data_IF_829732864756
#
_entry.id   IF_829732864756
#
_cell.length_a   1.000
_cell.length_b   1.000
_cell.length_c   1.000
_cell.angle_alpha   90.00
_cell.angle_beta   90.00
_cell.angle_gamma   90.00
#
_symmetry.space_group_name_H-M   'P 1'
#
loop_
_entity.id
_entity.type
_entity.pdbx_description
1 polymer ?
#
# COMPACT_ATOMS: atom_id res chain seq x y z
N UNK A 1 8.87 -47.16 7.93
CA UNK A 1 9.60 -46.11 8.25
C UNK A 1 8.72 -45.06 7.25
N UNK A 2 7.84 -44.34 7.71
CA UNK A 2 7.20 -43.10 6.52
C UNK A 2 8.00 -42.08 6.73
N UNK A 3 9.08 -41.63 6.05
CA UNK A 3 9.56 -39.98 6.01
C UNK A 3 8.30 -39.09 5.43
N UNK A 4 7.70 -38.47 6.40
CA UNK A 4 7.17 -37.27 6.48
C UNK A 4 7.90 -36.00 5.61
N UNK A 5 7.29 -35.94 4.41
CA UNK A 5 7.93 -34.15 3.64
C UNK A 5 7.31 -33.46 4.76
N UNK A 6 8.54 -32.67 5.20
CA UNK A 6 8.34 -31.49 5.50
C UNK A 6 7.84 -30.46 4.27
N UNK A 7 6.90 -29.83 4.48
CA UNK A 7 6.13 -28.90 3.28
C UNK A 7 7.03 -27.80 3.77
N UNK A 8 7.76 -27.19 3.30
CA UNK A 8 8.44 -25.26 3.26
C UNK A 8 7.57 -24.66 2.75
N UNK A 9 6.75 -24.06 3.47
CA UNK A 9 5.85 -23.13 3.74
C UNK A 9 6.87 -22.02 3.14
N UNK A 10 6.96 -21.71 2.01
CA UNK A 10 7.89 -20.47 1.61
C UNK A 10 7.16 -19.55 1.92
N UNK A 11 7.37 -18.04 2.39
CA UNK A 11 6.85 -16.74 3.02
C UNK A 11 7.25 -15.92 1.63
N UNK A 12 6.09 -16.06 1.31
CA UNK A 12 6.21 -14.66 -0.01
C UNK A 12 6.80 -13.17 0.78
N UNK A 13 8.06 -12.74 0.51
CA UNK A 13 8.48 -11.61 0.68
C UNK A 13 8.15 -9.94 -0.57
N UNK A 14 8.35 -9.14 -0.16
CA UNK A 14 7.35 -8.10 -0.49
C UNK A 14 8.11 -7.22 -1.10
N UNK A 15 7.60 -6.02 -1.90
CA UNK A 15 8.38 -4.74 -2.47
C UNK A 15 7.42 -3.83 -1.80
N UNK A 16 8.02 -2.68 -0.66
CA UNK A 16 7.43 -2.22 0.21
C UNK A 16 7.62 -0.27 -0.39
N UNK A 17 6.25 0.15 -0.41
CA UNK A 17 6.46 1.56 -0.31
C UNK A 17 6.62 1.52 1.23
N UNK A 18 7.82 2.80 1.76
CA UNK A 18 7.63 3.74 3.06
C UNK A 18 7.40 4.77 3.50
N UNK A 19 7.10 5.47 4.33
CA UNK A 19 6.63 6.96 4.61
C UNK A 19 7.81 7.25 5.98
N UNK A 20 7.99 8.48 5.65
CA UNK A 20 9.46 8.95 6.38
C UNK A 20 9.29 9.73 7.13
N UNK A 21 9.18 10.46 8.55
CA UNK A 21 8.88 11.88 8.61
C UNK A 21 10.09 12.14 9.78
N UNK A 22 10.91 13.66 9.63
CA UNK A 22 11.68 14.06 10.32
C UNK A 22 11.11 14.47 11.90
N UNK A 23 11.80 14.15 12.53
CA UNK A 23 11.97 14.00 13.90
C UNK A 23 10.95 15.14 14.96
N UNK A 24 9.92 14.66 15.41
CA UNK A 24 8.74 15.36 15.79
C UNK A 24 8.01 14.25 17.14
N UNK A 25 7.88 14.60 18.68
CA UNK A 25 7.59 13.61 19.54
C UNK A 25 6.00 13.36 19.57
N UNK A 26 5.97 12.22 19.19
CA UNK A 26 4.60 11.69 19.51
C UNK A 26 3.65 11.70 20.63
N UNK A 27 2.62 12.29 20.40
CA UNK A 27 1.55 12.72 21.31
C UNK A 27 0.55 11.72 21.14
N UNK A 28 0.22 9.82 21.72
CA UNK A 28 -0.27 9.33 21.48
C UNK A 28 -2.11 9.92 21.38
N UNK A 29 -2.95 10.10 20.95
CA UNK A 29 -4.34 10.40 21.03
C UNK A 29 -5.69 9.01 21.83
N UNK A 30 -6.05 8.78 22.26
CA UNK A 30 -6.90 7.76 22.68
C UNK A 30 -8.51 8.10 21.27
N UNK A 31 -8.61 7.11 20.78
CA UNK A 31 -9.51 6.63 19.83
C UNK A 31 -10.94 6.79 20.35
N UNK A 32 -12.07 7.81 19.65
CA UNK A 32 -13.25 7.56 19.62
C UNK A 32 -13.95 5.89 18.93
N UNK A 33 -15.07 5.57 19.44
CA UNK A 33 -15.16 4.49 17.98
C UNK A 33 -16.46 5.12 17.96
N UNK A 34 -16.67 4.83 16.58
CA UNK A 34 -17.93 5.39 15.95
C UNK A 34 -18.51 4.42 15.16
N UNK A 35 -19.69 4.37 15.53
CA UNK A 35 -20.82 3.86 14.52
C UNK A 35 -20.83 4.33 13.06
N UNK A 36 -20.62 3.70 12.21
CA UNK A 36 -21.28 4.46 10.88
C UNK A 36 -21.48 3.32 9.83
N UNK A 37 -21.66 4.13 8.79
CA UNK A 37 -21.32 2.77 7.19
C UNK A 37 -20.20 3.70 6.47
N UNK A 38 -19.85 2.72 5.73
CA UNK A 38 -18.92 2.95 4.33
C UNK A 38 -20.09 2.35 3.37
N UNK A 39 -20.61 3.70 2.65
CA UNK A 39 -22.23 4.23 2.00
C UNK A 39 -22.20 2.95 0.38
N UNK A 40 -20.96 3.20 -0.23
CA UNK A 40 -20.50 2.81 -1.52
C UNK A 40 -20.48 1.58 -1.39
N UNK A 41 -19.54 0.73 -0.41
CA UNK A 41 -19.26 -0.62 -0.33
C UNK A 41 -20.45 -1.32 0.50
N UNK A 42 -21.53 -0.79 1.38
CA UNK A 42 -22.11 -1.34 2.10
C UNK A 42 -21.62 -1.69 3.03
N UNK A 43 -20.52 -1.67 3.54
CA UNK A 43 -19.59 -2.30 5.22
C UNK A 43 -20.73 -1.41 6.18
N UNK A 44 -21.45 -2.30 7.26
CA UNK A 44 -21.11 -1.35 8.68
C UNK A 44 -20.22 -1.48 9.57
N UNK A 45 -19.93 -0.04 9.78
CA UNK A 45 -18.63 0.20 10.59
C UNK A 45 -18.73 -0.04 11.99
N UNK A 46 -18.23 -0.81 12.82
CA UNK A 46 -18.31 -1.31 13.75
C UNK A 46 -17.20 -0.26 14.87
N UNK A 47 -16.55 -0.14 14.72
CA UNK A 47 -15.18 0.60 15.44
C UNK A 47 -14.21 0.98 14.07
N UNK A 48 -14.06 2.46 14.41
CA UNK A 48 -13.13 3.22 13.90
C UNK A 48 -12.01 3.57 15.45
N UNK A 49 -10.69 3.06 14.96
CA UNK A 49 -9.53 3.50 15.80
C UNK A 49 -8.32 4.19 14.60
N UNK A 50 -8.56 5.79 15.47
CA UNK A 50 -7.77 6.36 14.52
C UNK A 50 -6.47 6.95 15.66
N UNK A 51 -5.57 7.19 14.87
CA UNK A 51 -3.92 7.81 15.71
C UNK A 51 -2.96 8.14 15.05
N UNK A 52 -2.38 9.12 15.56
CA UNK A 52 -1.43 9.75 14.76
C UNK A 52 -0.38 9.44 14.78
N UNK A 53 0.36 8.61 13.59
CA UNK A 53 1.49 8.22 13.50
C UNK A 53 2.64 9.18 13.79
N UNK A 54 2.47 10.51 12.91
CA UNK A 54 3.15 11.50 12.83
C UNK A 54 2.47 12.97 12.10
N UNK A 55 3.47 13.92 11.95
CA UNK A 55 2.53 15.07 11.43
C UNK A 55 2.25 14.85 10.32
N UNK A 56 1.40 14.71 9.72
CA UNK A 56 0.45 14.90 8.27
C UNK A 56 0.63 13.58 7.98
N UNK A 57 0.89 12.23 9.06
CA UNK A 57 -0.05 10.81 8.65
C UNK A 57 -0.44 10.64 10.05
N UNK A 58 -1.81 10.01 9.95
CA UNK A 58 -2.65 9.36 10.00
C UNK A 58 -2.70 7.85 10.18
N UNK A 59 -3.67 7.05 10.92
CA UNK A 59 -4.05 5.98 11.09
C UNK A 59 -5.27 5.39 11.27
N UNK A 60 -6.05 4.66 10.67
CA UNK A 60 -7.24 4.57 11.13
C UNK A 60 -7.49 2.81 10.94
N UNK A 61 -7.76 2.31 12.02
CA UNK A 61 -8.28 0.65 12.20
C UNK A 61 -9.44 0.48 12.55
N UNK A 62 -10.24 0.11 11.29
CA UNK A 62 -11.70 -0.15 11.37
C UNK A 62 -11.95 -1.72 11.28
N UNK A 63 -12.77 -2.05 12.23
CA UNK A 63 -13.71 -3.07 12.19
C UNK A 63 -14.98 -2.88 11.57
N UNK A 64 -15.48 -3.69 10.22
CA UNK A 64 -16.74 -3.76 9.95
C UNK A 64 -17.37 -5.47 9.74
N UNK A 65 -18.47 -5.13 9.20
CA UNK A 65 -19.32 -5.81 8.59
C UNK A 65 -20.06 -6.06 7.36
N UNK A 66 -19.69 -6.72 6.39
CA UNK A 66 -20.74 -7.15 5.47
C UNK A 66 -21.82 -7.53 5.56
N UNK A 67 -22.78 -7.19 4.19
CA UNK A 67 -24.01 -7.87 4.18
C UNK A 67 -24.50 -9.23 4.48
N UNK A 68 -23.70 -10.53 4.67
CA UNK A 68 -23.51 -11.38 5.23
C UNK A 68 -22.90 -11.76 6.55
N UNK A 69 -22.84 -10.28 7.89
CA UNK A 69 -22.43 -10.69 9.05
C UNK A 69 -20.44 -11.01 9.17
N UNK A 70 -20.30 -11.19 7.88
CA UNK A 70 -18.82 -11.55 8.06
C UNK A 70 -17.81 -10.56 8.47
N UNK A 71 -17.26 -10.34 9.46
CA UNK A 71 -16.43 -9.40 9.68
C UNK A 71 -15.18 -9.25 8.83
N UNK A 72 -14.75 -7.84 8.78
CA UNK A 72 -13.41 -7.94 8.16
C UNK A 72 -13.06 -6.36 9.31
N UNK A 73 -11.27 -6.79 8.89
CA UNK A 73 -10.35 -5.58 9.95
C UNK A 73 -9.59 -5.08 8.64
N UNK A 74 -9.41 -3.60 8.79
CA UNK A 74 -8.97 -2.78 7.71
C UNK A 74 -8.23 -1.77 8.54
N UNK A 75 -6.70 -1.65 8.10
CA UNK A 75 -6.33 -0.61 8.04
C UNK A 75 -5.94 0.48 6.96
N UNK A 76 -6.09 1.59 7.53
CA UNK A 76 -5.94 2.84 6.38
C UNK A 76 -4.93 3.70 7.08
N UNK A 77 -3.62 4.02 6.26
CA UNK A 77 -3.20 5.55 6.32
C UNK A 77 -3.25 6.40 5.86
N UNK A 78 -3.78 7.63 5.95
CA UNK A 78 -3.72 8.42 5.15
C UNK A 78 -2.56 9.63 5.56
N UNK A 79 -2.22 9.97 4.34
CA UNK A 79 -0.44 10.38 4.17
C UNK A 79 -0.65 12.18 3.83
N UNK A 80 -0.96 12.53 4.16
CA UNK A 80 -0.67 14.10 3.58
C UNK A 80 0.27 14.63 3.12
N UNK A 81 0.23 15.11 2.04
CA UNK A 81 1.46 15.14 0.78
C UNK A 81 2.00 16.92 0.80
N UNK A 82 1.33 17.37 1.37
CA UNK A 82 0.93 18.76 1.23
C UNK A 82 1.97 19.19 3.00
N UNK A 83 2.54 18.39 3.97
CA UNK A 83 3.32 18.40 4.78
C UNK A 83 4.58 18.23 4.37
N UNK A 84 5.53 19.41 4.57
CA UNK A 84 7.23 18.99 3.94
C UNK A 84 7.57 18.06 4.40
N UNK A 85 7.58 17.50 5.51
CA UNK A 85 8.32 16.75 6.62
C UNK A 85 7.86 15.22 6.07
N UNK A 86 6.95 14.78 5.55
CA UNK A 86 6.25 13.53 4.71
C UNK A 86 6.64 13.40 3.71
N UNK A 87 7.53 12.43 3.56
CA UNK A 87 7.99 11.85 2.54
C UNK A 87 7.46 10.20 2.41
N UNK A 88 7.07 10.05 0.53
CA UNK A 88 6.98 8.22 0.26
C UNK A 88 7.91 7.89 -0.23
N UNK A 89 8.59 6.59 0.11
CA UNK A 89 10.18 6.03 -0.92
C UNK A 89 9.22 4.46 -1.18
N UNK A 90 10.03 4.14 -2.12
CA UNK A 90 9.76 3.04 -2.69
C UNK A 90 10.61 2.36 -2.11
N UNK A 91 10.77 1.40 -1.76
CA UNK A 91 11.95 0.66 -1.05
C UNK A 91 11.91 -0.92 -1.58
N UNK A 92 13.42 -1.62 -1.80
CA UNK A 92 13.67 -3.23 -2.48
C UNK A 92 14.88 -3.65 -1.27
N UNK A 93 15.02 -4.94 -1.99
CA UNK A 93 15.95 -5.46 -1.23
C UNK A 93 17.72 -4.95 -0.92
N UNK A 94 17.74 -4.59 0.36
CA UNK A 94 19.12 -4.05 0.84
C UNK A 94 18.74 -2.48 0.73
N UNK A 95 17.61 -1.76 0.20
CA UNK A 95 17.58 -0.08 -0.46
C UNK A 95 18.90 -0.71 -1.79
N UNK A 96 18.90 -1.38 -2.29
CA UNK A 96 20.19 -1.51 -3.73
C UNK A 96 18.99 -2.10 -4.21
N UNK A 97 19.45 -1.31 -5.92
CA UNK A 97 18.73 -1.45 -7.13
C UNK A 97 19.83 -2.53 -8.24
N UNK A 98 21.10 -3.00 -7.81
CA UNK A 98 21.86 -3.65 -8.72
C UNK A 98 21.43 -4.88 -8.60
N UNK A 99 20.41 -5.20 -8.07
CA UNK A 99 20.05 -6.63 -8.29
C UNK A 99 18.58 -7.25 -7.65
N UNK A 100 18.26 -8.29 -7.76
CA UNK A 100 16.66 -8.57 -7.62
C UNK A 100 17.13 -9.45 -6.20
N UNK A 101 16.12 -9.41 -5.53
CA UNK A 101 15.83 -10.64 -4.65
C UNK A 101 14.97 -9.61 -3.29
N UNK A 102 14.55 -10.87 -2.37
CA UNK A 102 12.89 -11.04 -1.62
C UNK A 102 13.42 -10.51 -0.52
N UNK A 103 12.65 -9.36 0.48
CA UNK A 103 13.25 -9.11 1.80
C UNK A 103 11.74 -9.01 2.33
N UNK A 104 11.81 -9.05 3.63
CA UNK A 104 10.68 -8.80 4.74
C UNK A 104 10.50 -6.96 4.71
N UNK A 105 9.47 -6.57 4.99
CA UNK A 105 9.46 -5.34 5.03
C UNK A 105 10.06 -4.84 6.86
N UNK A 106 10.23 -5.36 7.30
CA UNK A 106 11.18 -5.52 8.83
C UNK A 106 12.51 -5.06 8.21
N UNK A 107 13.00 -6.11 7.07
CA UNK A 107 14.38 -6.08 7.09
C UNK A 107 14.56 -4.58 6.13
N UNK A 108 14.14 -4.40 5.19
CA UNK A 108 14.00 -3.06 4.43
C UNK A 108 13.79 -1.79 5.43
N UNK A 109 13.03 -1.86 6.01
CA UNK A 109 12.94 -1.06 6.78
C UNK A 109 14.40 -0.70 8.24
N UNK A 110 14.82 -2.32 8.08
CA UNK A 110 16.18 -1.56 8.98
C UNK A 110 17.32 -1.42 8.00
N UNK A 111 17.50 -1.78 6.09
CA UNK A 111 17.90 -1.21 5.42
C UNK A 111 18.14 0.45 5.16
N UNK A 112 16.82 0.74 5.17
CA UNK A 112 16.46 2.40 5.75
C UNK A 112 17.28 2.95 6.95
N UNK A 113 16.75 2.67 7.64
CA UNK A 113 17.93 2.89 8.92
C UNK A 113 18.89 2.93 8.80
N UNK A 114 19.73 2.01 8.16
CA UNK A 114 21.65 2.44 7.84
C UNK A 114 21.64 3.54 6.93
N UNK A 115 20.78 3.65 6.03
CA UNK A 115 21.17 4.14 4.88
C UNK A 115 21.41 5.75 5.66
N UNK A 116 20.36 6.17 6.41
CA UNK A 116 19.96 7.47 6.95
C UNK A 116 20.86 7.38 8.27
N UNK A 117 21.59 6.36 8.90
CA UNK A 117 22.56 6.59 10.12
C UNK A 117 24.52 6.69 9.11
N UNK A 118 24.04 5.92 7.96
CA UNK A 118 25.64 6.67 7.17
C UNK A 118 25.77 7.81 6.76
N UNK A 119 24.55 8.52 6.66
CA UNK A 119 24.30 9.87 6.10
C UNK A 119 24.23 9.93 4.61
N UNK A 120 23.31 9.16 4.36
CA UNK A 120 22.62 8.88 2.65
C UNK A 120 21.72 10.90 2.45
N UNK A 121 22.35 11.13 1.10
CA UNK A 121 21.87 12.56 1.32
C UNK A 121 20.34 12.27 0.71
N UNK A 122 19.57 11.51 0.15
CA UNK A 122 18.41 11.10 0.14
C UNK A 122 17.90 10.45 1.13
N UNK A 123 18.18 9.64 1.60
CA UNK A 123 17.47 9.08 3.04
C UNK A 123 17.39 9.55 3.89
N UNK A 124 16.40 9.88 4.87
CA UNK A 124 16.67 10.35 5.83
C UNK A 124 15.60 10.51 6.34
N UNK A 125 15.46 10.77 8.02
CA UNK A 125 13.73 10.71 8.81
C UNK A 125 13.93 9.37 9.25
N UNK A 126 12.65 9.02 9.93
CA UNK A 126 12.25 7.77 10.47
C UNK A 126 10.98 7.53 9.91
N UNK A 127 10.87 5.89 9.67
CA UNK A 127 10.02 5.29 8.94
C UNK A 127 8.84 4.99 9.83
N UNK A 128 7.46 5.11 9.88
CA UNK A 128 6.25 5.75 10.79
C UNK A 128 5.43 4.24 9.99
N UNK A 129 5.13 3.93 8.71
CA UNK A 129 4.35 2.88 8.32
C UNK A 129 5.03 2.33 7.21
N UNK A 130 4.45 1.51 6.54
CA UNK A 130 5.02 0.39 5.84
C UNK A 130 4.11 -0.70 4.89
N UNK A 131 4.21 -0.70 3.66
CA UNK A 131 3.29 -1.68 3.19
C UNK A 131 4.04 -2.77 1.98
N UNK A 132 3.33 -3.52 1.87
CA UNK A 132 3.63 -4.82 0.46
C UNK A 132 3.83 -3.75 -0.38
N UNK A 133 3.84 -4.12 -1.83
CA UNK A 133 3.45 -3.05 -2.71
C UNK A 133 3.10 -3.90 -3.79
N UNK A 134 4.21 -3.73 -5.11
CA UNK A 134 4.09 -4.18 -6.25
C UNK A 134 4.10 -6.22 -6.78
N UNK A 135 3.30 -6.25 -7.46
CA UNK A 135 3.64 -7.93 -7.65
C UNK A 135 5.15 -7.98 -8.06
N UNK A 136 5.68 -9.05 -7.90
CA UNK A 136 6.92 -9.70 -8.42
C UNK A 136 7.17 -11.13 -9.03
N UNK A 137 8.37 -11.42 -9.40
CA UNK A 137 8.50 -12.48 -9.87
C UNK A 137 9.26 -13.74 -8.42
N UNK A 138 8.16 -14.43 -8.00
CA UNK A 138 8.89 -15.36 -6.85
C UNK A 138 9.96 -15.75 -6.48
N UNK A 139 10.45 -16.04 -7.92
CA UNK A 139 11.44 -17.12 -8.40
C UNK A 139 13.09 -15.83 -8.36
N UNK A 140 12.48 -14.96 -8.88
CA UNK A 140 14.10 -13.72 -8.63
C UNK A 140 13.58 -12.77 -7.87
N UNK A 141 12.63 -12.28 -7.45
CA UNK A 141 12.14 -11.05 -6.79
C UNK A 141 12.28 -9.96 -7.42
N UNK A 142 11.98 -9.66 -8.81
CA UNK A 142 12.00 -9.10 -10.03
C UNK A 142 10.55 -8.04 -9.46
N UNK A 143 10.42 -7.23 -9.37
CA UNK A 143 8.96 -6.16 -9.58
C UNK A 143 8.46 -6.34 -10.98
N UNK A 144 6.80 -6.50 -11.10
CA UNK A 144 6.39 -6.51 -11.79
C UNK A 144 5.45 -5.12 -12.27
N UNK A 145 5.91 -4.60 -13.91
CA UNK A 145 5.85 -3.93 -14.12
C UNK A 145 6.57 -2.05 -13.55
N UNK A 146 5.84 -1.08 -13.49
CA UNK A 146 6.89 -0.04 -13.72
C UNK A 146 7.09 -0.12 -11.99
N UNK A 147 8.59 0.37 -11.93
CA UNK A 147 9.40 0.20 -10.45
C UNK A 147 10.59 1.52 -10.10
N UNK A 148 10.10 2.46 -9.50
CA UNK A 148 11.21 3.12 -9.86
C UNK A 148 11.48 3.96 -8.37
N UNK A 149 12.86 3.75 -7.76
CA UNK A 149 13.31 4.04 -6.49
C UNK A 149 14.73 5.03 -6.96
N UNK A 150 14.52 6.23 -5.95
CA UNK A 150 15.29 7.42 -6.35
C UNK A 150 15.64 8.12 -7.33
N UNK A 151 14.06 7.88 -8.42
CA UNK A 151 14.82 8.29 -9.60
C UNK A 151 15.57 7.23 -10.70
N UNK A 152 15.67 6.16 -10.20
CA UNK A 152 15.93 5.03 -11.14
C UNK A 152 14.81 3.99 -11.15
N UNK A 153 14.77 3.88 -12.31
CA UNK A 153 13.86 3.02 -13.12
C UNK A 153 14.68 1.39 -12.69
N UNK A 154 14.25 0.57 -11.75
CA UNK A 154 14.54 -0.54 -11.59
C UNK A 154 14.28 -2.05 -12.11
N UNK A 155 13.35 -1.66 -12.90
CA UNK A 155 12.22 -2.59 -14.08
C UNK A 155 13.23 -2.87 -15.42
N UNK A 156 13.44 -1.95 -15.72
CA UNK A 156 14.05 -1.49 -16.76
C UNK A 156 13.26 -0.79 -18.20
N UNK A 157 12.10 -0.79 -17.75
CA UNK A 157 11.18 -0.25 -18.32
C UNK A 157 10.06 -0.56 -18.81
N UNK A 158 9.56 -1.62 -18.05
CA UNK A 158 8.34 -2.20 -17.97
C UNK A 158 7.58 -1.21 -18.18
N UNK A 159 6.03 -1.42 -18.82
CA UNK A 159 5.34 -0.74 -18.34
C UNK A 159 3.50 -1.23 -17.66
N UNK A 160 2.67 -0.64 -16.64
CA UNK A 160 1.79 -1.08 -16.34
C UNK A 160 0.99 0.30 -15.73
N UNK A 161 -0.01 0.39 -15.39
CA UNK A 161 -0.36 1.59 -14.39
C UNK A 161 0.28 1.18 -13.45
N UNK A 162 0.53 2.78 -12.75
CA UNK A 162 1.24 3.24 -11.51
C UNK A 162 0.86 4.51 -10.72
N UNK A 163 1.57 4.22 -9.72
CA UNK A 163 1.53 5.44 -8.69
C UNK A 163 2.67 5.90 -8.14
N UNK A 164 2.97 7.28 -8.48
CA UNK A 164 4.26 8.16 -8.54
C UNK A 164 4.38 9.06 -7.54
N UNK A 165 5.79 9.47 -7.17
CA UNK A 165 5.86 10.94 -6.25
C UNK A 165 6.86 11.40 -7.57
N UNK A 166 6.17 12.47 -7.81
CA UNK A 166 6.94 13.13 -8.80
C UNK A 166 8.23 13.94 -8.29
N UNK A 167 9.27 14.40 -8.68
CA UNK A 167 10.13 15.21 -8.04
C UNK A 167 9.90 16.54 -7.79
N UNK A 168 8.98 16.50 -8.21
CA UNK A 168 8.26 18.26 -7.16
C UNK A 168 7.70 17.88 -5.91
N UNK A 169 7.48 16.52 -5.35
CA UNK A 169 6.53 16.27 -4.63
C UNK A 169 5.33 15.70 -4.72
N UNK A 170 4.50 15.98 -6.30
CA UNK A 170 3.12 15.82 -6.33
C UNK A 170 3.10 14.03 -6.52
N UNK A 171 1.85 13.76 -6.43
CA UNK A 171 1.87 12.61 -6.65
C UNK A 171 0.75 11.74 -7.82
N UNK A 172 0.68 11.26 -8.18
CA UNK A 172 0.17 10.66 -9.79
C UNK A 172 -0.56 8.97 -9.67
N UNK A 173 -1.35 8.73 -9.92
CA UNK A 173 -1.88 7.77 -10.51
C UNK A 173 -2.11 7.56 -12.07
N UNK A 174 -1.40 7.03 -12.96
CA UNK A 174 -0.94 6.76 -14.18
C UNK A 174 -1.14 5.77 -14.90
N UNK A 175 -1.49 5.40 -16.17
CA UNK A 175 -1.48 4.34 -17.07
C UNK A 175 -0.39 4.26 -17.21
N UNK A 176 -0.30 2.95 -17.99
CA UNK A 176 0.95 2.04 -19.42
C UNK A 176 1.40 3.18 -19.76
N UNK A 177 0.31 4.19 -20.93
CA UNK A 177 0.79 4.78 -21.68
C UNK A 177 1.37 6.36 -21.21
N UNK A 178 1.19 6.66 -20.19
CA UNK A 178 1.14 8.06 -19.56
C UNK A 178 3.06 7.46 -19.08
N UNK A 179 3.42 6.24 -18.61
CA UNK A 179 4.74 6.26 -17.97
C UNK A 179 5.92 6.67 -19.18
N UNK A 180 6.05 6.73 -20.67
CA UNK A 180 6.84 7.38 -20.92
C UNK A 180 6.99 8.70 -20.96
N UNK A 181 6.25 9.82 -21.05
CA UNK A 181 6.00 10.73 -20.75
C UNK A 181 6.32 11.59 -19.45
N UNK A 182 6.28 10.67 -18.28
CA UNK A 182 6.40 10.69 -16.96
C UNK A 182 7.65 10.64 -16.72
N UNK A 183 8.30 9.28 -16.98
CA UNK A 183 9.56 8.78 -16.19
C UNK A 183 10.26 9.56 -16.17
N UNK A 184 10.67 10.64 -16.59
CA UNK A 184 11.93 11.36 -16.70
C UNK A 184 11.56 12.92 -15.40
N UNK A 185 10.22 12.51 -14.84
CA UNK A 185 9.79 13.28 -13.85
C UNK A 185 9.74 12.71 -12.65
N UNK A 186 9.51 11.09 -12.50
CA UNK A 186 9.04 10.08 -11.45
C UNK A 186 10.63 10.12 -10.76
N UNK A 187 10.22 10.34 -9.01
CA UNK A 187 11.55 9.91 -8.40
C UNK A 187 10.82 9.03 -7.53
N UNK A 188 10.00 8.39 -7.18
CA UNK A 188 9.44 7.13 -6.76
C UNK A 188 7.80 6.81 -7.44
N UNK A 189 8.01 5.47 -7.55
CA UNK A 189 6.87 4.64 -8.42
C UNK A 189 6.91 3.24 -8.46
N UNK A 190 5.11 3.04 -8.43
CA UNK A 190 5.72 1.47 -7.99
C UNK A 190 4.22 0.68 -9.15
N UNK A 191 4.45 -0.19 -9.40
CA UNK A 191 3.33 -1.03 -10.48
C UNK A 191 1.87 -1.11 -9.63
N UNK A 192 0.82 -0.48 -10.46
CA UNK A 192 -0.27 -1.24 -10.01
C UNK A 192 -0.64 -2.52 -11.27
N UNK A 193 -1.66 -3.22 -10.63
CA UNK A 193 -1.85 -4.48 -10.97
C UNK A 193 -3.19 -4.51 -11.43
N UNK A 194 -3.95 -3.82 -10.77
CA UNK A 194 -5.05 -3.47 -11.34
C UNK A 194 -5.96 -2.21 -11.08
N UNK A 195 -6.37 -1.29 -11.87
CA UNK A 195 -7.14 -0.11 -11.60
C UNK A 195 -8.44 -0.30 -10.86
N UNK A 196 -8.78 0.40 -10.27
CA UNK A 196 -9.87 0.23 -9.17
C UNK A 196 -10.92 1.36 -9.02
N UNK A 197 -10.72 2.46 -9.09
CA UNK A 197 -11.73 3.93 -9.37
C UNK A 197 -10.60 4.64 -9.88
N UNK A 198 -11.03 5.57 -10.82
CA UNK A 198 -10.98 6.46 -11.79
C UNK A 198 -11.40 7.48 -11.73
N UNK A 199 -11.27 8.80 -11.64
CA UNK A 199 -12.12 10.15 -11.45
C UNK A 199 -13.43 9.85 -10.48
N UNK A 200 -13.39 8.66 -9.51
CA UNK A 200 -13.91 9.09 -8.03
C UNK A 200 -15.20 7.96 -8.74
N UNK A 201 -14.76 6.65 -10.00
CA UNK A 201 -15.91 5.93 -10.37
C UNK A 201 -15.30 4.81 -10.59
N UNK A 202 -15.81 3.48 -9.71
CA UNK A 202 -15.15 2.35 -9.97
C UNK A 202 -15.21 1.55 -11.21
N UNK A 203 -13.88 1.40 -12.20
CA UNK A 203 -13.70 1.21 -13.18
C UNK A 203 -13.60 -0.56 -13.67
N UNK A 204 -14.19 -1.25 -12.34
CA UNK A 204 -13.90 -2.94 -13.04
C UNK A 204 -15.28 -3.33 -13.01
N UNK A 205 -15.08 -4.36 -13.94
CA UNK A 205 -16.43 -4.97 -14.51
C UNK A 205 -16.80 -5.43 -13.55
N UNK A 206 -18.49 -5.51 -13.70
CA UNK A 206 -18.95 -6.62 -12.72
C UNK A 206 -19.17 -7.56 -12.90
N UNK A 207 -18.94 -8.00 -14.26
CA UNK A 207 -19.56 -9.14 -14.16
C UNK A 207 -17.92 -10.53 -14.26
N UNK A 208 -16.65 -9.46 -13.82
CA UNK A 208 -15.60 -10.56 -13.90
C UNK A 208 -15.64 -11.08 -12.88
N UNK A 209 -15.66 -12.74 -12.38
CA UNK A 209 -15.85 -13.15 -11.42
C UNK A 209 -14.97 -13.45 -10.45
N UNK A 210 -13.49 -12.69 -10.81
CA UNK A 210 -12.23 -12.57 -9.92
C UNK A 210 -12.57 -11.24 -9.19
N UNK A 211 -13.36 -10.85 -9.56
CA UNK A 211 -13.62 -9.37 -8.83
C UNK A 211 -14.41 -9.94 -7.78
N UNK A 212 -15.12 -10.46 -7.47
CA UNK A 212 -16.07 -11.01 -6.18
C UNK A 212 -15.45 -12.32 -5.53
N UNK A 213 -14.36 -12.57 -5.51
CA UNK A 213 -13.95 -13.54 -4.33
C UNK A 213 -13.23 -12.39 -3.68
N UNK A 214 -13.16 -12.78 -2.32
CA UNK A 214 -12.95 -12.30 -1.10
C UNK A 214 -11.57 -12.53 -0.59
N UNK A 215 -10.57 -11.93 -0.49
CA UNK A 215 -9.11 -11.68 0.12
C UNK A 215 -8.35 -10.71 0.82
N UNK A 216 -7.29 -11.30 1.97
CA UNK A 216 -6.72 -10.09 1.95
C UNK A 216 -6.32 -9.27 0.87
N UNK A 217 -6.45 -7.77 0.97
CA UNK A 217 -6.43 -6.83 0.00
C UNK A 217 -5.14 -5.61 0.45
N UNK A 218 -4.45 -5.14 -0.89
CA UNK A 218 -3.21 -3.92 -0.83
C UNK A 218 -3.76 -2.93 -1.60
N UNK A 219 -4.04 -1.41 -1.08
CA UNK A 219 -4.52 -0.70 -2.10
C UNK A 219 -3.76 0.69 -2.01
N UNK A 220 -3.47 1.30 -2.89
CA UNK A 220 -3.54 3.02 -2.58
C UNK A 220 -4.04 3.65 -3.85
N UNK A 221 -4.35 4.63 -3.17
CA UNK A 221 -5.29 6.17 -3.45
C UNK A 221 -4.77 7.38 -3.62
N UNK A 222 -5.28 8.08 -4.65
CA UNK A 222 -5.53 9.36 -4.11
C UNK A 222 -6.52 10.31 -3.32
N UNK A 223 -6.55 11.18 -2.72
CA UNK A 223 -7.32 11.81 -2.80
C UNK A 223 -7.99 13.38 -3.75
N UNK A 224 -8.87 13.96 -4.13
CA UNK A 224 -8.88 15.28 -4.41
C UNK A 224 -7.85 16.51 -4.06
N UNK A 225 -7.86 16.90 -2.54
CA UNK A 225 -6.81 17.50 -1.82
C UNK A 225 -5.59 16.56 -1.76
N UNK A 226 -4.92 16.10 -2.79
CA UNK A 226 -3.65 15.73 -2.29
C UNK A 226 -3.55 14.35 -1.84
N UNK A 227 -4.06 13.71 -1.01
CA UNK A 227 -3.69 12.91 0.24
C UNK A 227 -3.57 11.67 -0.50
N UNK A 228 -2.63 10.68 0.44
CA UNK A 228 -2.30 9.72 -0.30
C UNK A 228 -2.93 8.69 0.98
N UNK A 229 -3.95 7.60 0.02
CA UNK A 229 -4.78 6.89 1.22
C UNK A 229 -3.74 5.57 0.60
N UNK A 230 -3.62 4.45 2.02
CA UNK A 230 -2.88 3.38 1.78
C UNK A 230 -4.02 2.23 2.45
N UNK A 231 -4.66 1.32 1.89
CA UNK A 231 -5.71 0.82 2.47
C UNK A 231 -5.08 -0.79 2.58
N UNK A 232 -5.04 -1.38 3.62
CA UNK A 232 -5.05 -2.96 3.97
C UNK A 232 -5.96 -3.46 4.78
N UNK A 233 -6.69 -4.41 3.65
CA UNK A 233 -7.57 -5.13 4.11
C UNK A 233 -7.27 -6.69 4.40
N UNK A 234 -7.16 -7.05 5.69
CA UNK A 234 -7.02 -8.69 6.44
C UNK A 234 -8.01 -9.14 5.59
N UNK A 235 -7.84 -10.59 5.58
CA UNK A 235 -8.84 -11.67 5.11
C UNK A 235 -8.07 -13.33 4.96
N UNK A 236 -8.77 -14.29 4.38
CA UNK A 236 -9.01 -15.48 4.73
C UNK A 236 -8.53 -16.42 6.53
N UNK A 237 -9.14 -15.23 7.19
CA UNK A 237 -8.97 -15.63 8.75
C UNK A 237 -10.04 -15.77 9.35
N UNK A 238 -11.39 -16.05 8.59
CA UNK A 238 -12.46 -16.51 9.32
C UNK A 238 -12.60 -17.09 10.82
N UNK A 239 -13.26 -16.15 11.66
CA UNK A 239 -14.33 -15.20 11.72
C UNK A 239 -13.59 -14.10 12.35
N UNK A 240 -12.25 -13.76 12.33
CA UNK A 240 -11.63 -12.51 12.49
C UNK A 240 -11.83 -11.46 11.40
N UNK A 241 -11.36 -12.27 10.19
CA UNK A 241 -11.42 -11.10 8.65
C UNK A 241 -11.17 -12.07 7.57
N UNK A 242 -12.93 -11.88 6.96
CA UNK A 242 -13.01 -12.44 5.54
C UNK A 242 -12.29 -11.87 4.80
N UNK A 243 -11.80 -10.95 4.66
CA UNK A 243 -11.11 -10.18 3.76
C UNK A 243 -12.33 -8.78 2.64
N UNK A 244 -12.20 -8.56 1.41
CA UNK A 244 -12.74 -7.87 0.56
C UNK A 244 -12.81 -9.01 -0.43
N UNK A 245 -13.64 -8.69 -1.97
CA UNK A 245 -13.67 -8.26 -2.88
C UNK A 245 -13.24 -7.48 -3.33
N UNK A 246 -12.67 -7.23 -4.84
CA UNK A 246 -12.23 -5.82 -5.82
C UNK A 246 -13.04 -5.30 -5.75
N UNK A 247 -14.77 -5.23 -5.61
CA UNK A 247 -15.58 -4.31 -5.84
C UNK A 247 -15.74 -3.54 -4.39
N UNK A 248 -15.76 -4.11 -3.14
CA UNK A 248 -15.52 -3.81 -2.15
C UNK A 248 -14.29 -2.96 -1.94
N UNK A 249 -13.62 -3.31 -1.89
CA UNK A 249 -12.02 -2.36 -1.88
C UNK A 249 -11.90 -1.39 -2.81
N UNK A 250 -12.54 -1.54 -4.14
CA UNK A 250 -12.87 0.19 -4.62
C UNK A 250 -13.68 1.14 -4.03
N UNK A 251 -14.82 0.58 -3.59
CA UNK A 251 -15.88 0.90 -3.54
C UNK A 251 -15.27 2.09 -1.52
N UNK A 252 -14.57 0.72 -1.07
CA UNK A 252 -13.91 1.37 0.63
C UNK A 252 -12.95 2.51 -0.17
N UNK A 253 -12.27 2.58 -1.15
CA UNK A 253 -11.79 3.86 -1.86
C UNK A 253 -12.05 5.33 -1.71
N UNK A 254 -13.32 4.83 -2.70
CA UNK A 254 -14.27 5.74 -2.48
C UNK A 254 -15.16 6.44 -1.37
N UNK A 255 -15.18 5.87 -0.55
CA UNK A 255 -15.42 5.97 0.56
C UNK A 255 -14.50 6.79 1.59
N UNK A 256 -13.33 6.19 1.38
CA UNK A 256 -12.15 6.96 1.89
C UNK A 256 -12.12 8.75 0.83
N UNK A 257 -12.42 8.54 -0.02
CA UNK A 257 -12.23 9.99 -0.28
C UNK A 257 -11.02 9.91 -1.78
N UNK A 258 -10.88 8.69 -2.30
CA UNK A 258 -10.27 8.63 -3.23
C UNK A 258 -10.67 8.60 -4.69
N UNK A 259 -10.43 9.99 -5.18
CA UNK A 259 -10.57 9.57 -6.94
C UNK A 259 -9.41 9.09 -7.86
N UNK A 260 -8.97 8.51 -7.45
CA UNK A 260 -7.97 7.45 -8.04
C UNK A 260 -7.43 6.48 -6.79
N UNK A 261 -7.64 5.08 -7.58
CA UNK A 261 -6.87 3.99 -6.40
C UNK A 261 -6.71 2.87 -7.78
N UNK A 262 -5.63 2.10 -6.75
CA UNK A 262 -5.12 1.01 -7.09
C UNK A 262 -4.63 -0.16 -6.32
N UNK A 263 -5.37 -1.49 -7.43
CA UNK A 263 -5.02 -2.47 -6.19
C UNK A 263 -3.33 -2.88 -6.35
N UNK A 264 -2.86 -3.10 -5.19
CA UNK A 264 -1.62 -4.32 -5.47
C UNK A 264 -1.77 -5.45 -4.80
N UNK A 265 -0.35 -5.88 -4.81
CA UNK A 265 0.09 -7.29 -4.36
C UNK A 265 -0.71 -7.78 -2.92
N UNK A 266 -1.68 -8.59 -3.15
CA UNK A 266 -2.74 -8.79 -1.84
C UNK A 266 -2.62 -10.58 -1.17
N UNK A 267 -3.29 -11.16 -1.06
CA UNK A 267 -3.15 -12.37 -0.43
C UNK A 267 -2.64 -12.90 1.10
N UNK A 268 -2.05 -13.78 0.40
CA UNK A 268 -0.73 -14.12 1.53
C UNK A 268 0.53 -13.27 1.56
N UNK A 269 0.62 -12.38 0.69
CA UNK A 269 1.68 -11.28 0.53
C UNK A 269 1.07 -9.89 1.50
N UNK A 270 0.27 -10.05 1.70
CA UNK A 270 -0.37 -8.12 2.34
C UNK A 270 0.15 -8.23 3.75
N UNK A 271 1.11 -6.83 3.96
CA UNK A 271 1.78 -6.57 5.32
C UNK A 271 1.78 -5.27 5.19
N UNK A 272 1.33 -4.74 6.31
CA UNK A 272 1.09 -3.17 7.00
C UNK A 272 1.79 -3.11 7.98
N UNK A 273 2.80 -2.63 8.30
CA UNK A 273 3.30 -2.09 9.76
C UNK A 273 3.30 -0.43 9.71
N UNK A 274 3.00 -0.45 11.22
CA UNK A 274 3.19 1.10 11.53
C UNK A 274 3.81 1.05 13.07
N UNK A 275 4.70 1.96 13.29
CA UNK A 275 5.07 2.47 14.75
C UNK A 275 4.20 3.21 15.59
#
# INVERSE_FOLDING_TARGET
MKTGKISTRVLAFVLCAMMVIGVVPMTAFAAAETEGTFPNSQLSLVQDKQSTLASGVTQDIYTVYDKNGKQVKMFAATVDMSVDTVKLFTSYKDMDNTSYGMSKLTEQVAAFDQKVAAGDSYYHGTVVAGINASYYNMTTGKPSGVFVMNGNDVTGGEKSAYFAVLKDGTVKIGNADEYESDKGNIQEALGIYKMLVFDGKVVLSETDQNNAQKYPRQTIGITEDNKVIILSADGNQEPVSAGLTLMEQAQVMIDLGCKWAGHLDGGGSMTYGSK
#
